data_IF_551385347691
#
_entry.id   IF_551385347691
#
_cell.length_a   1.000
_cell.length_b   1.000
_cell.length_c   1.000
_cell.angle_alpha   90.00
_cell.angle_beta   90.00
_cell.angle_gamma   90.00
#
_symmetry.space_group_name_H-M   'P 1'
#
loop_
_entity.id
_entity.type
_entity.pdbx_description
1 polymer ?
#
# COMPACT_ATOMS: atom_id res chain seq x y z
N UNK A 1 2.99 2.80 -16.51
CA UNK A 1 2.05 2.35 -15.87
C UNK A 1 1.77 0.58 -16.14
N UNK A 2 2.06 0.07 -17.18
CA UNK A 2 1.87 -1.19 -17.75
C UNK A 2 2.08 -2.39 -16.35
N UNK A 3 4.14 -2.15 -16.43
CA UNK A 3 4.48 -2.64 -15.65
C UNK A 3 3.68 -2.67 -14.12
N UNK A 4 3.11 -2.25 -13.84
CA UNK A 4 2.86 -2.23 -12.46
C UNK A 4 1.24 -3.00 -12.49
N UNK A 5 0.28 -2.79 -13.85
CA UNK A 5 -0.69 -3.92 -14.04
C UNK A 5 -0.50 -5.14 -14.11
N UNK A 6 0.96 -5.74 -14.14
CA UNK A 6 1.50 -6.89 -15.10
C UNK A 6 1.86 -7.63 -13.22
N UNK A 7 2.65 -6.88 -12.51
CA UNK A 7 2.57 -7.06 -11.08
C UNK A 7 1.12 -7.39 -10.43
N UNK A 8 0.25 -6.32 -10.64
CA UNK A 8 -0.96 -7.12 -10.27
C UNK A 8 -1.95 -8.23 -10.77
N UNK A 9 -1.78 -8.70 -11.71
CA UNK A 9 -2.12 -9.62 -12.60
C UNK A 9 -1.64 -10.89 -11.75
N UNK A 10 0.23 -10.86 -12.05
CA UNK A 10 1.05 -11.60 -11.41
C UNK A 10 0.25 -12.37 -9.88
N UNK A 11 0.20 -10.97 -8.92
CA UNK A 11 0.10 -11.33 -7.65
C UNK A 11 -1.68 -11.78 -7.36
N UNK A 12 -2.34 -11.48 -8.02
CA UNK A 12 -3.63 -11.93 -8.40
C UNK A 12 -3.59 -13.39 -8.30
N UNK A 13 -2.91 -13.96 -8.98
CA UNK A 13 -2.93 -15.26 -9.64
C UNK A 13 -2.59 -15.75 -8.32
N UNK A 14 -0.95 -15.32 -7.88
CA UNK A 14 -0.27 -16.46 -6.95
C UNK A 14 -1.60 -16.52 -5.48
N UNK A 15 -2.13 -15.87 -5.48
CA UNK A 15 -2.71 -16.08 -4.25
C UNK A 15 -4.13 -16.16 -4.12
N UNK A 16 -4.45 -16.73 -5.37
CA UNK A 16 -5.62 -17.00 -5.69
C UNK A 16 -7.16 -15.79 -5.78
N UNK A 17 -6.82 -14.51 -5.71
CA UNK A 17 -7.93 -13.82 -5.77
C UNK A 17 -8.65 -13.53 -6.29
N UNK A 18 -10.47 -12.72 -6.22
CA UNK A 18 -10.84 -12.57 -7.59
C UNK A 18 -10.25 -11.22 -7.76
N UNK A 19 -10.59 -10.88 -9.03
CA UNK A 19 -9.92 -8.65 -9.06
C UNK A 19 -11.08 -8.24 -9.11
N UNK A 20 -12.32 -8.59 -8.64
CA UNK A 20 -13.14 -7.75 -8.61
C UNK A 20 -13.42 -7.75 -6.63
N UNK A 21 -12.35 -8.07 -6.20
CA UNK A 21 -12.02 -7.81 -4.60
C UNK A 21 -11.15 -6.67 -4.95
N UNK A 22 -10.03 -6.86 -5.57
CA UNK A 22 -9.18 -5.87 -5.92
C UNK A 22 -9.72 -4.06 -6.07
N UNK A 23 -10.29 -4.51 -7.05
CA UNK A 23 -11.41 -3.09 -7.70
C UNK A 23 -11.82 -2.59 -6.85
N UNK A 24 -12.82 -3.24 -6.47
CA UNK A 24 -13.98 -2.71 -4.82
C UNK A 24 -13.21 -2.00 -3.85
N UNK A 25 -11.69 -2.53 -3.87
CA UNK A 25 -10.89 -1.89 -2.78
C UNK A 25 -10.35 -0.24 -2.88
N UNK A 26 -9.94 -0.74 -3.85
CA UNK A 26 -9.28 0.51 -4.71
C UNK A 26 -10.71 1.66 -4.85
N UNK A 27 -11.64 1.18 -5.22
CA UNK A 27 -12.71 1.83 -6.16
C UNK A 27 -13.83 2.80 -4.45
N UNK A 28 -13.48 2.10 -3.74
CA UNK A 28 -14.33 2.85 -2.22
C UNK A 28 -13.30 2.91 -1.33
N UNK A 29 -11.72 2.62 -0.99
CA UNK A 29 -10.61 2.49 -0.52
C UNK A 29 -10.75 1.93 1.20
N UNK A 30 -12.50 1.01 1.06
CA UNK A 30 -12.68 -0.08 1.97
C UNK A 30 -11.56 -1.28 1.70
N UNK A 31 -10.57 -1.66 2.76
CA UNK A 31 -9.43 -2.64 2.32
C UNK A 31 -9.65 -3.90 3.36
N UNK A 32 -10.36 -4.75 2.84
CA UNK A 32 -10.92 -6.34 3.45
C UNK A 32 -9.42 -6.55 4.56
N UNK A 33 -10.26 -7.33 5.17
CA UNK A 33 -8.78 -7.63 6.08
C UNK A 33 -8.72 -9.23 5.98
N UNK A 34 -9.01 -9.89 5.24
CA UNK A 34 -9.31 -11.24 4.67
C UNK A 34 -7.74 -11.22 4.28
N UNK A 35 -6.93 -12.72 4.45
CA UNK A 35 -5.86 -13.43 3.95
C UNK A 35 -5.56 -12.85 3.19
N UNK A 36 -5.61 -13.55 1.74
CA UNK A 36 -5.77 -13.36 0.68
C UNK A 36 -5.95 -11.84 -0.25
N UNK A 37 -6.50 -11.04 0.29
CA UNK A 37 -6.19 -9.28 -0.15
C UNK A 37 -4.90 -8.82 0.75
N UNK A 38 -4.73 -9.40 2.20
CA UNK A 38 -3.27 -9.02 2.56
C UNK A 38 -2.18 -9.78 2.22
N UNK A 39 -2.08 -10.89 2.07
CA UNK A 39 -0.97 -11.59 0.84
C UNK A 39 -0.96 -11.24 -0.68
N UNK A 40 -2.38 -10.47 -1.29
CA UNK A 40 -1.76 -9.94 -2.73
C UNK A 40 -1.20 -8.33 -2.58
N UNK A 41 -1.55 -7.51 -1.23
CA UNK A 41 -0.65 -6.73 -0.76
C UNK A 41 0.59 -6.43 -0.72
N UNK A 42 1.18 -8.09 0.11
CA UNK A 42 2.06 -8.14 0.35
C UNK A 42 3.27 -8.70 -0.82
N UNK A 43 2.65 -9.35 -1.75
CA UNK A 43 3.44 -9.99 -3.25
C UNK A 43 3.40 -8.57 -3.67
N UNK A 44 2.42 -7.64 -3.98
CA UNK A 44 2.25 -6.37 -4.79
C UNK A 44 3.55 -5.71 -4.04
N UNK A 45 3.54 -5.46 -3.16
CA UNK A 45 4.73 -4.25 -2.25
C UNK A 45 5.68 -5.06 -2.75
N UNK A 46 6.40 -6.11 -2.30
CA UNK A 46 7.80 -6.67 -2.69
C UNK A 46 7.87 -6.48 -4.66
N UNK A 47 7.35 -6.86 -5.06
CA UNK A 47 7.48 -6.51 -6.84
C UNK A 47 7.81 -4.81 -6.64
N UNK A 48 6.95 -4.32 -6.31
CA UNK A 48 7.34 -2.83 -6.24
C UNK A 48 8.57 -2.19 -5.76
N UNK A 49 9.09 -3.20 -4.40
CA UNK A 49 9.77 -2.30 -4.17
C UNK A 49 9.83 -1.62 -3.14
N UNK A 50 7.98 -1.94 -2.51
CA UNK A 50 7.56 -1.01 -1.32
C UNK A 50 7.45 -1.63 0.31
N UNK A 51 8.02 -3.28 -0.15
CA UNK A 51 8.04 -3.91 0.95
C UNK A 51 9.61 -5.17 0.73
N UNK A 52 10.32 -5.13 1.93
CA UNK A 52 11.77 -6.06 1.85
C UNK A 52 11.14 -7.43 1.58
N UNK A 53 12.35 -8.63 1.49
CA UNK A 53 12.31 -9.87 1.26
C UNK A 53 11.42 -10.32 3.02
N UNK A 54 11.95 -9.92 3.92
CA UNK A 54 12.09 -9.86 5.23
C UNK A 54 10.45 -9.31 5.54
N UNK A 55 9.57 -8.80 4.83
CA UNK A 55 8.45 -8.13 5.15
C UNK A 55 8.58 -6.29 5.79
N UNK A 56 9.40 -6.14 5.47
CA UNK A 56 9.45 -4.59 6.64
C UNK A 56 8.94 -3.83 5.32
N UNK A 57 8.12 -2.59 5.77
CA UNK A 57 8.00 -1.37 4.70
C UNK A 57 8.66 -0.54 4.41
N UNK A 58 9.25 -0.33 3.18
CA UNK A 58 10.20 0.42 2.69
C UNK A 58 9.46 2.05 2.61
N UNK A 59 9.25 2.47 3.44
CA UNK A 59 8.28 3.86 3.27
C UNK A 59 9.50 5.00 2.24
N UNK A 60 10.17 5.25 2.27
CA UNK A 60 11.08 6.04 1.74
C UNK A 60 10.85 5.31 -0.03
N UNK A 61 10.61 4.43 -0.51
CA UNK A 61 10.43 3.88 -1.97
C UNK A 61 9.48 4.34 -2.00
N UNK A 62 8.29 4.31 -1.28
CA UNK A 62 7.04 4.63 -1.36
C UNK A 62 6.83 6.41 -1.64
N UNK A 63 7.53 6.92 -0.36
CA UNK A 63 7.35 8.35 -1.04
C UNK A 63 7.96 8.71 -2.75
N UNK A 64 8.95 7.80 -2.87
CA UNK A 64 10.02 8.31 -4.22
C UNK A 64 8.65 8.09 -4.69
N UNK A 65 7.76 7.06 -5.32
CA UNK A 65 6.76 6.98 -6.09
C UNK A 65 5.61 7.67 -5.85
N UNK A 66 5.07 8.31 -4.68
CA UNK A 66 4.01 9.01 -4.11
C UNK A 66 4.51 10.89 -4.68
N UNK A 67 5.33 10.66 -4.99
CA UNK A 67 6.23 12.18 -5.11
C UNK A 67 5.58 12.45 -6.50
N UNK A 68 5.36 11.83 -7.19
CA UNK A 68 5.04 11.90 -8.79
C UNK A 68 3.66 12.57 -8.75
N UNK A 69 2.97 12.71 -7.28
CA UNK A 69 1.58 12.90 -7.89
C UNK A 69 1.25 14.33 -6.49
N UNK A 70 2.16 14.15 -4.92
CA UNK A 70 2.35 14.97 -4.16
C UNK A 70 3.61 15.35 -4.28
N UNK A 71 3.76 16.50 -3.28
CA UNK A 71 4.96 17.49 -3.13
C UNK A 71 5.79 16.78 -1.85
N UNK A 72 7.03 16.66 -2.10
CA UNK A 72 7.73 16.04 -1.14
C UNK A 72 7.87 15.97 0.38
N UNK A 73 7.62 17.61 0.89
CA UNK A 73 7.60 18.16 1.66
C UNK A 73 5.49 18.07 2.72
N UNK A 74 4.76 17.55 1.99
CA UNK A 74 3.39 16.91 2.25
C UNK A 74 3.96 15.44 2.44
N UNK A 75 4.71 14.84 1.79
CA UNK A 75 4.65 13.30 2.05
C UNK A 75 5.36 13.48 3.38
N UNK A 76 5.80 13.94 4.26
CA UNK A 76 6.09 13.90 5.58
C UNK A 76 5.54 13.47 6.75
N UNK A 77 3.79 13.54 6.47
CA UNK A 77 2.69 12.97 7.09
C UNK A 77 3.07 11.51 7.41
N UNK A 78 3.49 10.88 6.75
CA UNK A 78 3.82 9.45 6.39
C UNK A 78 4.68 9.02 7.41
N UNK A 79 5.38 9.79 8.15
CA UNK A 79 6.67 9.30 9.16
C UNK A 79 6.00 8.85 10.36
N UNK A 80 4.59 9.17 10.50
CA UNK A 80 3.96 8.79 11.57
C UNK A 80 3.77 6.83 11.48
N UNK A 81 3.63 7.01 10.23
CA UNK A 81 3.20 4.97 10.36
C UNK A 81 4.52 4.05 10.32
N UNK A 82 5.33 4.70 10.80
CA UNK A 82 6.00 3.51 11.41
C UNK A 82 5.87 2.61 12.58
N UNK A 83 5.58 1.21 12.13
CA UNK A 83 4.79 0.49 13.13
C UNK A 83 6.41 -0.67 13.29
N UNK A 84 6.30 -1.68 14.79
CA UNK A 84 6.61 -2.50 15.26
C UNK A 84 6.49 -4.15 13.75
N UNK A 85 7.88 -4.27 13.64
CA UNK A 85 8.20 -5.66 12.67
C UNK A 85 7.15 -6.24 13.17
N UNK A 86 5.85 -6.93 12.42
CA UNK A 86 5.46 -8.12 12.94
C UNK A 86 5.80 -9.08 12.04
N UNK A 87 5.51 -10.69 12.02
CA UNK A 87 6.07 -11.69 11.34
C UNK A 87 5.45 -11.58 10.11
N UNK A 88 3.82 -11.37 10.10
CA UNK A 88 3.03 -11.52 9.26
C UNK A 88 3.08 -10.42 7.98
N UNK A 89 3.59 -10.79 6.81
CA UNK A 89 4.24 -9.68 5.74
C UNK A 89 3.01 -9.22 5.17
N UNK A 90 1.43 -9.62 4.98
CA UNK A 90 0.29 -9.29 4.39
C UNK A 90 -0.20 -7.93 5.38
N UNK A 91 -0.41 -8.02 6.98
CA UNK A 91 -0.44 -7.42 8.20
C UNK A 91 0.20 -5.92 7.87
N UNK A 92 1.42 -6.15 7.99
CA UNK A 92 2.13 -5.14 7.38
C UNK A 92 2.42 -4.09 5.87
N UNK A 93 2.11 -5.37 5.29
CA UNK A 93 1.62 -4.37 4.05
C UNK A 93 -0.23 -3.81 4.01
N UNK A 94 -1.14 -4.03 4.88
CA UNK A 94 -2.37 -3.34 4.63
C UNK A 94 -2.08 -2.52 5.86
N UNK A 95 -1.59 -2.33 7.04
CA UNK A 95 -1.58 -1.11 8.02
C UNK A 95 -1.25 -0.07 7.59
N UNK A 96 0.06 -0.84 6.67
CA UNK A 96 1.09 0.76 6.07
C UNK A 96 0.32 1.35 4.84
N UNK A 97 -0.54 0.89 4.18
CA UNK A 97 -1.69 1.02 3.42
C UNK A 97 -2.43 2.11 4.13
N UNK A 98 -2.98 1.35 4.63
CA UNK A 98 -4.50 2.26 5.51
C UNK A 98 -3.96 3.69 6.60
N UNK A 99 -2.33 3.44 6.98
CA UNK A 99 -2.11 4.40 7.73
C UNK A 99 -1.62 5.52 6.66
N UNK A 100 -1.22 5.25 5.62
CA UNK A 100 -0.52 6.21 4.77
C UNK A 100 -1.96 6.62 3.64
N UNK A 101 -3.44 5.84 3.42
CA UNK A 101 -4.05 6.78 2.88
C UNK A 101 -5.14 7.20 4.10
N UNK A 102 -4.84 7.19 5.15
CA UNK A 102 -5.62 8.34 6.03
C UNK A 102 -5.08 9.25 6.39
N UNK A 103 -3.26 9.67 6.42
CA UNK A 103 -2.68 10.58 6.74
C UNK A 103 -2.68 11.19 4.99
N UNK A 104 -2.68 11.00 4.14
CA UNK A 104 -2.77 11.09 2.86
C UNK A 104 -4.84 12.35 2.84
N UNK A 105 -5.37 11.30 3.26
CA UNK A 105 -6.56 12.14 3.06
C UNK A 105 -6.56 13.26 4.18
N UNK A 106 -6.05 12.89 6.10
CA UNK A 106 -6.86 14.41 6.53
C UNK A 106 -5.39 15.71 6.30
N UNK A 107 -4.29 15.07 5.38
CA UNK A 107 -3.31 16.16 5.24
C UNK A 107 -4.45 17.24 3.69
N UNK A 108 -5.43 16.45 2.61
CA UNK A 108 -5.73 17.05 1.81
C UNK A 108 -7.12 17.92 2.33
N UNK A 109 -7.67 17.12 3.33
CA UNK A 109 -9.01 17.48 3.99
C UNK A 109 -8.60 19.09 4.87
N UNK A 110 -7.31 19.20 5.08
CA UNK A 110 -6.61 20.51 6.03
C UNK A 110 -6.57 21.20 4.66
N UNK A 111 -6.06 20.88 3.45
CA UNK A 111 -5.53 21.65 2.61
C UNK A 111 -7.02 22.52 1.82
N UNK A 112 -7.91 21.96 2.33
CA UNK A 112 -9.05 22.36 1.92
C UNK A 112 -9.97 23.59 2.68
N UNK A 113 -9.03 23.68 3.93
CA UNK A 113 -9.99 24.56 5.03
C UNK A 113 -8.86 25.79 5.07
#
# INVERSE_FOLDING_TARGET
MKHREEIGLECLRQVNIQRDTIENAKATLNFPEDRKYKDFLACSYKKQGFQSQDGVILYNSIKDFLSRYYKRNDLKVMDNCKENIREDHGEMALNALRCIMDNLKNMEEKSRR
#
